data_IF_367561759158
#
_entry.id   IF_367561759158
#
_cell.length_a   1.000
_cell.length_b   1.000
_cell.length_c   1.000
_cell.angle_alpha   90.00
_cell.angle_beta   90.00
_cell.angle_gamma   90.00
#
_symmetry.space_group_name_H-M   'P 1'
#
loop_
_entity.id
_entity.type
_entity.pdbx_description
1 polymer ?
#
# COMPACT_ATOMS: atom_id res chain seq x y z
N UNK A 1 4.86 6.85 -15.48
CA UNK A 1 3.83 6.73 -14.44
C UNK A 1 3.95 5.23 -13.95
N UNK A 2 3.36 5.10 -13.24
CA UNK A 2 3.27 3.42 -12.69
C UNK A 2 2.02 3.56 -12.68
N UNK A 3 1.53 1.83 -12.52
CA UNK A 3 0.02 1.69 -12.27
C UNK A 3 -0.02 1.06 -10.79
N UNK A 4 -0.94 1.27 -9.79
CA UNK A 4 -1.01 0.54 -8.45
C UNK A 4 -2.57 0.73 -7.79
N UNK A 5 -2.51 -0.78 -7.72
CA UNK A 5 -3.80 -0.97 -6.96
C UNK A 5 -3.80 -0.71 -5.97
N UNK A 6 -4.33 -0.24 -5.35
CA UNK A 6 -4.83 0.36 -3.80
C UNK A 6 -5.61 -0.16 -3.23
N UNK A 7 -6.13 -0.76 -2.16
CA UNK A 7 -7.34 -0.80 -1.32
C UNK A 7 -6.99 -2.16 0.14
N UNK A 8 -7.73 -2.88 -0.31
CA UNK A 8 -7.82 -3.90 1.26
C UNK A 8 -8.43 -5.02 0.83
N UNK A 9 -8.61 -6.16 1.76
CA UNK A 9 -9.07 -7.39 1.31
C UNK A 9 -10.47 -7.13 0.80
N UNK A 10 -11.10 -5.93 0.59
CA UNK A 10 -12.56 -5.94 0.28
C UNK A 10 -12.88 -5.42 -1.12
N UNK A 11 -12.16 -4.31 -1.01
CA UNK A 11 -12.25 -3.07 -2.13
C UNK A 11 -10.83 -2.79 -2.16
N UNK A 12 -10.90 -2.66 -4.10
CA UNK A 12 -9.23 -2.25 -4.72
C UNK A 12 -9.80 -1.33 -5.79
N UNK A 13 -8.46 -0.49 -5.90
CA UNK A 13 -8.88 0.73 -7.34
C UNK A 13 -8.01 0.73 -7.90
N UNK A 14 -6.86 0.54 -9.24
CA UNK A 14 -6.43 0.77 -9.60
C UNK A 14 -5.92 2.40 -10.19
N UNK A 15 -4.96 2.81 -9.73
CA UNK A 15 -4.83 4.15 -10.14
C UNK A 15 -3.12 4.55 -10.95
N UNK A 16 -3.06 5.47 -11.77
CA UNK A 16 -1.70 6.06 -12.09
C UNK A 16 -1.08 7.13 -10.61
N UNK A 17 0.12 6.59 -10.87
CA UNK A 17 1.01 7.80 -10.20
C UNK A 17 2.59 8.04 -10.36
N UNK A 18 2.58 8.78 -10.22
CA UNK A 18 3.91 9.43 -10.89
C UNK A 18 4.69 8.57 -9.39
N UNK A 19 5.98 8.22 -9.88
CA UNK A 19 7.35 7.33 -9.32
C UNK A 19 7.48 8.12 -8.03
N UNK A 20 8.05 9.28 -8.08
CA UNK A 20 8.20 9.96 -7.11
C UNK A 20 7.28 10.27 -5.85
N UNK A 21 5.92 9.65 -5.93
CA UNK A 21 5.03 9.45 -5.49
C UNK A 21 5.17 8.81 -3.86
N UNK A 22 5.12 9.25 -2.46
CA UNK A 22 6.05 8.35 -1.71
C UNK A 22 4.61 7.09 -1.12
N UNK A 23 4.71 6.36 -0.54
CA UNK A 23 3.82 4.95 -0.40
C UNK A 23 2.48 6.03 0.73
N UNK A 24 3.06 6.86 1.55
CA UNK A 24 2.37 7.38 2.64
C UNK A 24 1.58 8.58 1.61
N UNK A 25 1.97 9.07 0.48
CA UNK A 25 1.14 9.91 0.04
C UNK A 25 0.09 9.52 -0.33
N UNK A 26 0.31 8.24 -1.58
CA UNK A 26 -0.79 7.45 -2.04
C UNK A 26 -1.94 6.98 -1.36
N UNK A 27 -1.58 6.63 -0.44
CA UNK A 27 -2.73 6.01 0.93
C UNK A 27 -3.63 7.00 1.08
N UNK A 28 -3.03 7.96 1.57
CA UNK A 28 -3.16 9.13 2.36
C UNK A 28 -4.76 9.67 1.30
N UNK A 29 -3.57 9.76 0.01
CA UNK A 29 -4.37 10.80 -1.19
C UNK A 29 -6.21 9.71 -1.20
N UNK A 30 -6.00 8.46 -1.36
CA UNK A 30 -6.87 7.99 -1.63
C UNK A 30 -7.67 7.17 -0.18
N UNK A 31 -7.62 8.04 1.08
CA UNK A 31 -8.23 7.48 1.89
C UNK A 31 -8.11 5.91 2.61
N UNK A 32 -7.00 5.73 2.25
CA UNK A 32 -6.31 4.40 3.23
C UNK A 32 -6.21 4.27 3.97
N UNK A 33 -6.35 3.97 5.57
CA UNK A 33 -5.82 3.84 6.56
C UNK A 33 -5.05 3.46 7.28
N UNK A 34 -3.77 3.52 6.81
CA UNK A 34 -2.47 3.07 7.22
C UNK A 34 -2.48 2.42 8.95
N UNK A 35 -3.03 3.14 9.80
CA UNK A 35 -2.72 3.07 11.50
C UNK A 35 -3.30 2.00 11.90
N UNK A 36 -3.80 0.96 10.88
CA UNK A 36 -4.29 -0.18 11.47
C UNK A 36 -3.93 -0.73 10.04
N UNK A 37 -3.66 -2.17 10.86
CA UNK A 37 -3.41 -3.43 9.62
C UNK A 37 -2.02 -3.24 9.32
N UNK A 38 -1.52 -4.09 8.10
CA UNK A 38 -0.46 -3.70 8.02
C UNK A 38 -0.44 -3.61 6.43
N UNK A 39 0.37 -2.85 6.04
CA UNK A 39 0.38 -2.63 4.64
C UNK A 39 1.56 -3.72 3.72
N UNK A 40 1.17 -3.77 2.78
CA UNK A 40 1.71 -4.72 1.58
C UNK A 40 1.96 -4.79 0.39
N UNK A 41 3.25 -4.37 0.23
CA UNK A 41 3.46 -4.21 -1.28
C UNK A 41 3.71 -5.38 -2.22
N UNK A 42 3.05 -5.41 -3.11
CA UNK A 42 3.39 -6.95 -3.86
C UNK A 42 3.43 -8.22 -3.21
N UNK A 43 2.72 -7.99 -1.79
CA UNK A 43 3.19 -9.04 -1.12
C UNK A 43 3.34 -9.08 0.17
N UNK A 44 4.57 -8.39 -0.02
CA UNK A 44 5.68 -8.27 1.49
C UNK A 44 4.94 -7.32 1.79
N UNK A 45 5.03 -7.24 3.03
CA UNK A 45 5.05 -6.54 4.47
C UNK A 45 5.67 -5.14 4.49
N UNK A 46 5.39 -3.93 4.85
CA UNK A 46 6.43 -2.91 4.68
C UNK A 46 6.56 -2.34 5.92
N UNK A 47 7.59 -2.13 6.09
CA UNK A 47 7.83 -1.39 7.97
C UNK A 47 7.59 -0.08 7.76
N UNK A 48 7.38 0.84 8.88
CA UNK A 48 6.91 1.84 8.58
C UNK A 48 7.92 2.96 7.91
N UNK A 49 9.31 2.83 8.02
CA UNK A 49 10.12 3.72 8.02
C UNK A 49 9.84 3.32 6.15
N UNK A 50 9.38 2.73 5.38
CA UNK A 50 9.36 2.64 3.84
C UNK A 50 8.03 3.08 3.12
N UNK A 51 7.25 3.48 4.50
CA UNK A 51 6.37 4.16 4.22
C UNK A 51 6.60 6.18 3.64
N UNK A 52 7.40 6.45 3.98
CA UNK A 52 8.21 7.67 3.47
C UNK A 52 9.47 7.66 2.48
N UNK A 53 9.12 6.17 1.64
CA UNK A 53 10.10 6.24 0.60
C UNK A 53 9.24 6.50 -0.81
N UNK A 54 9.56 6.86 -1.71
CA UNK A 54 8.76 6.79 -2.81
C UNK A 54 8.95 5.50 -3.71
N UNK A 55 8.00 5.38 -4.50
CA UNK A 55 7.65 3.63 -5.53
C UNK A 55 8.76 3.44 -6.10
N UNK A 56 9.77 4.55 -6.87
CA UNK A 56 11.02 4.72 -7.45
C UNK A 56 12.05 3.97 -6.49
N UNK A 57 12.24 4.75 -5.06
CA UNK A 57 13.17 3.93 -4.18
C UNK A 57 12.65 2.36 -4.05
N UNK A 58 11.61 2.35 -4.24
CA UNK A 58 11.41 0.69 -3.56
C UNK A 58 11.52 -0.39 -4.89
N UNK A 59 11.56 0.33 -6.02
CA UNK A 59 12.13 -0.55 -7.13
C UNK A 59 11.13 -0.67 -8.11
N UNK A 60 9.93 0.38 -8.08
CA UNK A 60 8.58 0.01 -8.41
C UNK A 60 8.62 1.11 -9.70
N UNK A 61 8.78 0.43 -11.23
CA UNK A 61 8.94 1.26 -12.64
C UNK A 61 7.78 0.74 -13.24
N UNK A 62 6.76 -0.32 -12.94
CA UNK A 62 5.44 -0.46 -13.86
C UNK A 62 4.26 -0.35 -13.02
N UNK A 63 3.94 -1.69 -12.24
CA UNK A 63 3.18 -1.72 -11.50
C UNK A 63 3.05 -2.47 -10.18
N UNK A 64 2.28 -1.95 -9.27
CA UNK A 64 2.50 -2.62 -8.20
C UNK A 64 1.00 -3.04 -7.56
N UNK A 65 0.96 -3.37 -6.15
CA UNK A 65 -0.38 -4.03 -5.51
C UNK A 65 0.17 -3.18 -3.88
N UNK A 66 -0.59 -2.49 -3.67
CA UNK A 66 -0.40 -2.03 -2.39
C UNK A 66 -1.45 -2.14 -1.45
N UNK A 67 -1.49 -2.80 -0.49
CA UNK A 67 -2.85 -2.96 0.21
C UNK A 67 -2.74 -3.08 1.61
N UNK A 68 -3.57 -2.80 2.11
CA UNK A 68 -3.93 -2.70 3.65
C UNK A 68 -4.51 -3.96 3.77
N UNK A 69 -4.10 -5.16 4.57
CA UNK A 69 -4.40 -6.42 5.30
C UNK A 69 -4.68 -5.95 6.34
N UNK A 70 -6.38 -6.06 7.02
CA UNK A 70 -6.05 -6.44 8.43
C UNK A 70 -5.60 -7.28 9.29
N UNK A 71 -4.96 -7.13 10.21
CA UNK A 71 -4.80 -8.21 11.41
C UNK A 71 -5.58 -8.57 11.99
N UNK A 72 -5.82 -9.91 11.76
CA UNK A 72 -6.69 -10.23 12.57
C UNK A 72 -8.26 -9.82 13.38
N UNK A 73 -8.34 -10.44 13.25
CA UNK A 73 -9.67 -9.98 13.70
C UNK A 73 -9.81 -11.47 13.61
N UNK A 74 -9.10 -11.59 13.91
CA UNK A 74 -8.92 -12.31 13.57
C UNK A 74 -8.66 -13.37 14.20
N UNK A 75 -8.53 -12.64 14.28
CA UNK A 75 -8.32 -13.60 14.39
C UNK A 75 -8.64 -13.78 15.46
N UNK A 76 -8.45 -13.68 15.99
CA UNK A 76 -8.59 -13.84 16.35
C UNK A 76 -8.95 -14.06 16.68
N UNK A 77 -9.18 -14.25 16.95
CA UNK A 77 -9.52 -15.04 16.81
C UNK A 77 -9.51 -15.90 17.85
N UNK A 78 -9.37 -15.15 17.49
CA UNK A 78 -9.11 -16.34 18.18
C UNK A 78 -9.35 -16.67 18.32
#
# INVERSE_FOLDING_TARGET
MIKVTLGNNVKRTTVILDPNTTVREALEKHNIDYSVGAIHLDGASLNPGDMDKTFDALGIHDKCFLLNVAKGNNAQAH
#
